data_IF_885305427746
#
_entry.id   IF_885305427746
#
_cell.length_a   1.000
_cell.length_b   1.000
_cell.length_c   1.000
_cell.angle_alpha   90.00
_cell.angle_beta   90.00
_cell.angle_gamma   90.00
#
_symmetry.space_group_name_H-M   'P 1'
#
loop_
_entity.id
_entity.type
_entity.pdbx_description
1 polymer ?
#
# COMPACT_ATOMS: atom_id res chain seq x y z
N UNK A 1 -10.34 -14.14 6.93
CA UNK A 1 -9.40 -13.37 6.33
C UNK A 1 -10.16 -11.71 5.84
N UNK A 2 -10.16 -10.44 6.81
CA UNK A 2 -10.48 -9.54 6.56
C UNK A 2 -9.83 -8.56 5.02
N UNK A 3 -10.13 -8.22 3.96
CA UNK A 3 -9.77 -7.85 2.96
C UNK A 3 -9.24 -6.00 3.35
N UNK A 4 -7.56 -6.12 3.22
CA UNK A 4 -6.71 -4.71 3.19
C UNK A 4 -7.88 -3.48 2.96
N UNK A 5 -9.18 -3.70 1.69
CA UNK A 5 -9.61 -2.13 1.50
C UNK A 5 -11.00 -2.58 2.60
N UNK A 6 -11.01 -3.08 3.17
CA UNK A 6 -12.16 -3.04 3.99
C UNK A 6 -12.17 -2.87 5.66
N UNK A 7 -10.41 -2.62 6.10
CA UNK A 7 -10.01 -1.79 7.30
C UNK A 7 -10.42 0.05 6.67
N UNK A 8 -10.48 0.09 8.74
CA UNK A 8 -11.00 1.49 8.58
C UNK A 8 -9.37 2.52 8.07
N UNK A 9 -8.17 2.39 8.07
CA UNK A 9 -7.36 3.14 7.65
C UNK A 9 -7.22 3.07 6.24
N UNK A 10 -7.35 1.50 5.79
CA UNK A 10 -7.47 1.84 4.04
C UNK A 10 -8.35 3.00 3.59
N UNK A 11 -9.14 3.18 4.19
CA UNK A 11 -10.70 3.78 3.87
C UNK A 11 -10.45 5.69 3.60
N UNK A 12 -9.46 5.73 4.78
CA UNK A 12 -9.25 7.10 5.74
C UNK A 12 -7.87 7.25 5.34
N UNK A 13 -7.24 6.43 4.11
CA UNK A 13 -6.13 6.79 3.96
C UNK A 13 -6.07 7.90 2.78
N UNK A 14 -4.84 8.63 3.31
CA UNK A 14 -4.29 9.99 2.24
C UNK A 14 -3.30 9.34 1.15
N UNK A 15 -3.27 9.94 -0.09
CA UNK A 15 -1.87 9.94 -1.02
C UNK A 15 -0.50 9.79 -0.01
N UNK A 16 -0.65 11.01 0.63
CA UNK A 16 0.56 11.26 1.87
C UNK A 16 1.16 10.10 2.84
N UNK A 17 -0.28 9.47 3.47
CA UNK A 17 -0.40 8.41 4.32
C UNK A 17 0.47 7.45 3.57
N UNK A 18 -0.38 6.95 2.80
CA UNK A 18 -0.02 6.12 2.01
C UNK A 18 1.36 5.86 1.49
N UNK A 19 2.16 6.78 0.91
CA UNK A 19 3.48 7.00 0.86
C UNK A 19 4.21 6.86 1.82
N UNK A 20 3.91 7.62 2.64
CA UNK A 20 4.76 7.48 4.47
C UNK A 20 5.04 6.10 4.79
N UNK A 21 3.64 5.48 5.06
CA UNK A 21 3.61 4.07 5.58
C UNK A 21 4.41 3.33 4.21
N UNK A 22 4.31 3.61 3.29
CA UNK A 22 5.17 2.66 2.04
C UNK A 22 6.45 2.67 2.64
N UNK A 23 7.29 4.34 2.63
CA UNK A 23 8.54 4.12 2.38
C UNK A 23 9.17 4.29 4.08
N UNK A 24 8.02 3.75 4.99
CA UNK A 24 8.64 3.94 6.46
C UNK A 24 8.65 5.14 7.16
N UNK A 25 8.65 6.16 6.69
CA UNK A 25 8.99 7.54 7.26
C UNK A 25 7.38 8.31 8.04
N UNK A 26 6.42 7.34 8.30
CA UNK A 26 5.37 7.30 8.85
C UNK A 26 5.50 5.85 9.59
N UNK A 27 5.29 5.64 10.88
CA UNK A 27 5.75 4.95 11.60
C UNK A 27 4.13 3.99 11.54
N UNK A 28 3.76 2.27 11.05
CA UNK A 28 2.76 1.88 11.10
C UNK A 28 3.11 1.22 12.64
N UNK A 29 1.52 1.08 12.94
CA UNK A 29 1.30 0.42 14.25
C UNK A 29 1.46 -1.16 13.82
N UNK A 30 0.58 -1.57 12.22
CA UNK A 30 1.17 -3.03 12.24
C UNK A 30 1.57 -3.46 10.45
N UNK A 31 1.95 -4.58 10.70
CA UNK A 31 2.09 -5.11 9.49
C UNK A 31 0.97 -4.59 8.12
N UNK A 32 -0.14 -5.05 8.83
CA UNK A 32 -1.37 -5.08 8.32
C UNK A 32 -1.60 -3.61 7.79
N UNK A 33 -1.37 -2.26 8.27
CA UNK A 33 -1.44 -1.02 8.06
C UNK A 33 -0.19 -0.52 6.57
N UNK A 34 0.47 -1.18 7.07
CA UNK A 34 2.13 -1.04 6.00
C UNK A 34 1.40 -1.69 4.56
N UNK A 35 0.58 -3.33 4.53
CA UNK A 35 0.18 -3.93 3.51
C UNK A 35 -0.88 -2.56 2.93
N UNK A 36 -1.46 -2.10 4.02
CA UNK A 36 -2.80 -1.38 3.05
C UNK A 36 -2.46 -0.25 2.20
N UNK A 37 -1.20 0.61 2.59
CA UNK A 37 -0.15 1.54 2.10
C UNK A 37 -0.19 1.68 0.84
N UNK A 38 0.44 0.05 0.30
CA UNK A 38 0.55 -0.70 -0.32
C UNK A 38 -0.33 -1.13 -1.41
N UNK A 39 -1.64 -1.54 -1.16
CA UNK A 39 -2.65 -1.69 -1.79
C UNK A 39 -3.28 -0.95 -2.21
N UNK A 40 -3.37 0.74 -1.44
CA UNK A 40 -4.33 1.69 -2.11
C UNK A 40 -3.24 2.30 -2.84
N UNK A 41 -1.55 2.01 -2.93
CA UNK A 41 -0.33 2.80 -4.47
C UNK A 41 -1.26 2.23 -5.35
N UNK A 42 -1.50 0.74 -5.45
CA UNK A 42 -1.50 0.06 -6.68
C UNK A 42 -3.39 0.37 -7.15
N UNK A 43 -4.34 0.51 -5.94
CA UNK A 43 -5.95 0.68 -6.57
C UNK A 43 -6.16 1.85 -7.05
N UNK A 44 -5.00 3.13 -6.62
CA UNK A 44 -5.42 4.27 -6.82
C UNK A 44 -3.71 4.71 -7.90
N UNK A 45 -3.29 3.33 -8.67
CA UNK A 45 -2.27 3.39 -9.80
C UNK A 45 -0.79 4.73 -9.43
N UNK A 46 -1.00 4.91 -7.86
CA UNK A 46 0.13 5.94 -7.79
C UNK A 46 1.70 5.00 -7.78
N UNK A 47 1.91 3.96 -7.72
CA UNK A 47 3.29 3.48 -8.55
C UNK A 47 3.35 3.49 -10.00
N UNK A 48 3.04 4.50 -10.84
CA UNK A 48 3.14 4.81 -11.83
C UNK A 48 3.38 6.37 -11.99
N UNK A 49 3.35 7.03 -11.21
CA UNK A 49 3.73 8.25 -11.11
C UNK A 49 5.14 8.48 -10.07
N UNK A 50 4.70 7.52 -9.27
CA UNK A 50 6.09 7.60 -8.47
C UNK A 50 6.98 7.06 -8.97
N UNK A 51 7.14 6.05 -10.12
CA UNK A 51 8.01 5.26 -10.80
C UNK A 51 8.81 4.33 -9.75
N UNK A 52 9.84 3.42 -10.65
CA UNK A 52 11.22 3.39 -9.96
C UNK A 52 10.44 1.96 -8.98
N UNK A 53 11.48 2.01 -7.67
CA UNK A 53 11.20 1.70 -6.73
C UNK A 53 9.91 0.78 -6.13
N UNK A 54 8.42 1.96 -6.05
CA UNK A 54 7.16 1.93 -6.07
C UNK A 54 6.57 0.57 -6.91
N UNK A 55 6.73 1.21 -8.31
CA UNK A 55 6.63 -0.25 -9.08
C UNK A 55 6.94 -1.42 -9.10
N UNK A 56 8.26 -1.78 -8.94
CA UNK A 56 8.94 -2.99 -8.76
C UNK A 56 8.30 -3.39 -7.27
N UNK A 57 8.20 -2.81 -6.38
CA UNK A 57 7.36 -3.39 -5.06
C UNK A 57 5.94 -3.87 -5.04
N UNK A 58 5.28 -2.86 -5.65
CA UNK A 58 3.87 -3.33 -6.07
C UNK A 58 3.64 -4.78 -7.11
N UNK A 59 4.70 -4.54 -7.45
CA UNK A 59 4.73 -5.85 -8.74
C UNK A 59 5.07 -7.16 -8.02
N UNK A 60 6.10 -7.01 -7.19
CA UNK A 60 6.96 -7.85 -6.22
C UNK A 60 5.45 -8.68 -5.66
N UNK A 61 4.80 -7.75 -3.91
CA UNK A 61 3.72 -8.29 -3.47
C UNK A 61 2.25 -8.41 -4.40
N UNK A 62 2.06 -8.26 -5.66
CA UNK A 62 0.53 -8.71 -6.04
C UNK A 62 1.32 -10.49 -6.47
N UNK A 63 2.77 -10.63 -6.79
CA UNK A 63 3.06 -12.01 -7.22
C UNK A 63 3.28 -12.05 -5.97
N UNK A 64 3.52 -12.57 -4.89
CA UNK A 64 3.59 -13.21 -3.61
C UNK A 64 1.88 -13.01 -3.13
N UNK A 65 0.77 -12.63 -3.38
CA UNK A 65 -0.16 -12.63 -3.25
C UNK A 65 -0.70 -11.67 -1.83
N UNK A 66 0.40 -10.92 -1.03
CA UNK A 66 -0.08 -10.09 0.04
C UNK A 66 -0.49 -8.76 -0.30
N UNK A 67 -0.48 -8.73 -1.67
CA UNK A 67 -1.70 -7.26 -2.09
C UNK A 67 -2.44 -8.11 -3.10
N UNK A 68 -4.12 -7.54 -3.32
CA UNK A 68 -4.57 -8.32 -4.66
C UNK A 68 -5.21 -7.04 -5.73
N UNK A 69 -4.71 -8.15 -6.48
CA UNK A 69 -5.01 -6.88 -8.29
C UNK A 69 -6.89 -6.47 -8.41
#
# INVERSE_FOLDING_TARGET
MISLRETQFYKDMTNYDAVGLAEGFVEAESEEEELAAWQYIYDHRMYRYLQGWFGRTVESLLNQGVIAK
#
